data_IF_978887440637
#
_entry.id   IF_978887440637
#
_cell.length_a   1.000
_cell.length_b   1.000
_cell.length_c   1.000
_cell.angle_alpha   90.00
_cell.angle_beta   90.00
_cell.angle_gamma   90.00
#
_symmetry.space_group_name_H-M   'P 1'
#
loop_
_entity.id
_entity.type
_entity.pdbx_description
1 polymer ?
#
# COMPACT_ATOMS: atom_id res chain seq x y z
N UNK A 1 4.19 11.50 16.80
CA UNK A 1 3.30 10.87 16.11
C UNK A 1 2.76 9.53 15.73
N UNK A 2 2.42 9.62 17.06
CA UNK A 2 1.65 8.16 17.56
C UNK A 2 0.66 8.60 17.91
N UNK A 3 -0.86 7.61 17.52
CA UNK A 3 -2.26 7.38 17.89
C UNK A 3 -2.69 8.17 16.29
N UNK A 4 -3.05 7.32 15.24
CA UNK A 4 -4.20 7.61 14.52
C UNK A 4 -4.52 5.95 14.36
N UNK A 5 -4.69 5.26 15.42
CA UNK A 5 -5.46 4.12 15.49
C UNK A 5 -6.95 4.40 16.06
N UNK A 6 -8.07 4.23 14.72
CA UNK A 6 -9.47 4.50 15.16
C UNK A 6 -9.85 3.23 16.07
N UNK A 7 -10.31 3.66 17.08
CA UNK A 7 -10.38 3.25 18.68
C UNK A 7 -11.78 2.50 18.01
N UNK A 8 -12.10 1.65 17.41
CA UNK A 8 -13.31 0.79 16.95
C UNK A 8 -13.27 -0.44 16.87
N UNK A 9 -12.70 -1.44 18.15
CA UNK A 9 -12.15 -2.69 17.44
C UNK A 9 -13.31 -3.80 16.87
N UNK A 10 -14.83 -3.49 17.42
CA UNK A 10 -15.41 -4.95 17.07
C UNK A 10 -16.56 -4.96 15.84
N UNK A 11 -16.86 -3.95 15.57
CA UNK A 11 -17.71 -4.21 13.91
C UNK A 11 -17.16 -4.40 13.02
N UNK A 12 -16.02 -3.63 12.14
CA UNK A 12 -15.55 -4.24 11.36
C UNK A 12 -14.59 -4.96 11.16
N UNK A 13 -14.19 -6.08 12.07
CA UNK A 13 -12.99 -7.20 12.05
C UNK A 13 -14.13 -8.26 11.82
N UNK A 14 -15.27 -8.43 11.48
CA UNK A 14 -16.65 -9.43 11.09
C UNK A 14 -16.29 -9.45 9.35
N UNK A 15 -15.30 -8.59 8.95
CA UNK A 15 -15.54 -8.74 7.17
C UNK A 15 -13.82 -8.59 6.68
N UNK A 16 -13.81 -9.75 6.12
CA UNK A 16 -12.49 -9.71 5.71
C UNK A 16 -11.64 -8.57 5.13
N UNK A 17 -10.58 -7.63 5.35
CA UNK A 17 -10.15 -6.59 4.74
C UNK A 17 -9.29 -7.01 3.57
N UNK A 18 -9.56 -6.51 2.21
CA UNK A 18 -8.93 -7.02 0.85
C UNK A 18 -7.44 -6.12 1.19
N UNK A 19 -7.57 -4.30 1.54
CA UNK A 19 -6.51 -3.42 1.79
C UNK A 19 -6.58 -2.08 2.52
N UNK A 20 -5.41 -1.84 2.57
CA UNK A 20 -5.60 -0.36 3.47
C UNK A 20 -5.03 0.97 2.64
N UNK A 21 -5.70 1.58 2.57
CA UNK A 21 -5.69 3.04 1.59
C UNK A 21 -5.06 4.30 2.43
N UNK A 22 -4.07 4.31 2.79
CA UNK A 22 -2.94 5.40 3.14
C UNK A 22 -3.63 7.04 2.40
N UNK A 23 -4.29 7.70 3.05
CA UNK A 23 -4.66 8.93 2.24
C UNK A 23 -3.54 10.41 1.73
N UNK A 24 -2.66 9.91 2.86
CA UNK A 24 -1.04 10.93 2.60
C UNK A 24 -0.58 11.20 1.70
N UNK A 25 -0.22 12.27 1.29
CA UNK A 25 0.98 12.83 0.16
C UNK A 25 2.19 12.44 0.98
N UNK A 26 2.40 11.53 1.85
CA UNK A 26 3.83 11.01 2.25
C UNK A 26 4.50 9.95 1.60
N UNK A 27 5.76 10.91 1.24
CA UNK A 27 6.54 9.78 0.64
C UNK A 27 7.42 8.51 1.65
N UNK A 28 7.25 8.96 2.45
CA UNK A 28 7.27 8.25 3.77
C UNK A 28 6.85 6.45 3.68
N UNK A 29 5.89 6.77 2.90
CA UNK A 29 5.08 5.31 3.04
C UNK A 29 5.71 4.29 2.02
N UNK A 30 6.58 5.20 0.99
CA UNK A 30 7.67 4.08 -0.27
C UNK A 30 8.79 3.26 1.48
N UNK A 31 9.12 3.89 2.21
CA UNK A 31 10.13 3.01 3.20
C UNK A 31 9.21 1.88 4.26
N UNK A 32 8.19 2.14 3.91
CA UNK A 32 7.61 1.24 5.00
C UNK A 32 6.28 0.64 5.02
N UNK A 33 5.20 0.38 3.65
CA UNK A 33 4.86 -0.19 3.15
C UNK A 33 4.89 -1.88 3.02
N UNK A 34 5.58 -2.60 2.67
CA UNK A 34 6.32 -3.95 2.85
C UNK A 34 5.99 -4.54 4.23
N UNK A 35 6.58 -3.15 5.40
CA UNK A 35 6.46 -3.97 6.79
C UNK A 35 4.72 -3.73 7.01
N UNK A 36 4.17 -2.66 6.91
CA UNK A 36 2.52 -2.45 6.94
C UNK A 36 1.99 -3.66 6.35
N UNK A 37 2.51 -4.35 5.38
CA UNK A 37 1.35 -5.19 4.86
C UNK A 37 2.17 -6.50 5.71
N UNK A 38 3.18 -6.95 5.81
CA UNK A 38 3.73 -7.71 6.78
C UNK A 38 2.65 -7.97 8.27
N UNK A 39 2.79 -6.52 8.88
CA UNK A 39 1.88 -6.40 10.10
C UNK A 39 0.53 -6.72 9.91
N UNK A 40 0.17 -6.43 8.81
CA UNK A 40 -1.38 -6.08 8.53
C UNK A 40 -2.07 -7.39 8.08
N UNK A 41 -1.12 -7.80 6.97
CA UNK A 41 -1.64 -9.13 6.48
C UNK A 41 -2.36 -8.71 4.72
N UNK A 42 -2.73 -7.93 5.14
CA UNK A 42 -3.29 -6.74 3.67
C UNK A 42 -2.47 -6.03 2.94
N UNK A 43 -2.88 -5.70 1.58
CA UNK A 43 -2.21 -5.00 0.80
C UNK A 43 -2.12 -3.51 1.51
N UNK A 44 -0.62 -3.06 1.19
CA UNK A 44 -1.23 -1.38 1.50
C UNK A 44 -0.66 -0.52 0.33
N UNK A 45 -1.45 0.54 0.12
CA UNK A 45 -1.28 1.81 -0.67
C UNK A 45 -1.62 3.07 -0.23
N UNK A 46 -0.91 3.74 -0.89
CA UNK A 46 -1.10 5.39 -1.09
C UNK A 46 -0.97 5.97 -2.26
N UNK A 47 -1.40 7.15 -2.18
CA UNK A 47 -1.33 8.13 -3.80
C UNK A 47 -0.34 8.18 -4.56
N UNK A 48 0.85 8.07 -3.32
CA UNK A 48 2.34 8.18 -4.16
C UNK A 48 2.57 6.85 -4.52
N UNK A 49 2.27 6.10 -3.95
CA UNK A 49 3.01 4.55 -4.02
C UNK A 49 2.06 3.98 -5.45
N UNK A 50 0.69 4.43 -5.36
CA UNK A 50 0.05 4.24 -6.75
C UNK A 50 0.59 5.21 -8.06
N UNK A 51 0.87 6.53 -7.65
CA UNK A 51 1.11 7.23 -8.83
C UNK A 51 2.63 6.58 -9.08
N UNK A 52 3.69 6.18 -7.94
CA UNK A 52 4.79 5.95 -8.78
C UNK A 52 5.22 4.63 -9.30
N UNK A 53 4.20 3.42 -8.98
CA UNK A 53 4.00 2.30 -9.51
C UNK A 53 3.38 2.46 -11.21
N UNK A 54 2.19 3.88 -11.14
CA UNK A 54 1.64 3.87 -12.25
C UNK A 54 2.38 4.31 -13.66
N UNK A 55 3.45 5.54 -13.00
CA UNK A 55 4.49 6.00 -13.87
C UNK A 55 5.23 5.00 -14.53
N UNK A 56 6.31 4.19 -13.86
CA UNK A 56 7.17 3.23 -13.77
C UNK A 56 6.61 2.08 -14.97
N UNK A 57 5.16 2.00 -14.98
CA UNK A 57 4.16 0.97 -16.09
C UNK A 57 3.82 1.88 -17.33
N UNK A 58 3.78 3.53 -17.44
CA UNK A 58 3.57 3.84 -18.34
C UNK A 58 4.42 4.09 -18.89
N UNK A 59 6.03 4.40 -18.64
CA UNK A 59 7.44 4.30 -18.71
C UNK A 59 7.72 2.90 -19.82
N UNK A 60 7.18 1.59 -19.51
CA UNK A 60 6.96 0.80 -19.53
C UNK A 60 8.11 -0.27 -18.85
N UNK A 61 8.31 0.22 -18.17
CA UNK A 61 9.32 -0.57 -16.74
C UNK A 61 8.95 -1.64 -15.86
N UNK A 62 8.53 -2.13 -15.97
CA UNK A 62 7.90 -3.76 -15.47
C UNK A 62 8.58 -4.73 -14.60
N UNK A 63 10.01 -3.72 -13.71
CA UNK A 63 10.44 -4.46 -12.77
C UNK A 63 9.77 -4.42 -11.68
N UNK A 64 10.00 -5.80 -10.84
CA UNK A 64 9.17 -5.78 -9.97
C UNK A 64 10.27 -5.32 -8.32
N UNK A 65 10.14 -4.18 -7.83
CA UNK A 65 10.47 -3.45 -6.62
C UNK A 65 10.45 -4.13 -5.70
N UNK A 66 11.24 -4.92 -5.02
CA UNK A 66 11.04 -5.32 -3.40
C UNK A 66 11.16 -4.29 -2.60
N UNK A 67 10.48 -4.83 -1.21
CA UNK A 67 10.83 -3.82 0.01
C UNK A 67 9.72 -2.77 -0.33
N UNK A 68 8.75 -2.15 -1.55
CA UNK A 68 7.44 -1.45 -2.11
C UNK A 68 6.07 -1.80 -1.42
N UNK A 69 6.23 -2.70 -1.28
CA UNK A 69 4.99 -3.72 -1.53
C UNK A 69 4.14 -4.02 -2.50
N UNK A 70 3.15 -4.76 -2.15
CA UNK A 70 2.43 -5.76 -3.31
C UNK A 70 2.29 -5.42 -4.44
N UNK A 71 1.92 -3.45 -4.68
CA UNK A 71 1.64 -3.12 -5.95
C UNK A 71 2.69 -2.99 -6.68
N UNK A 72 3.62 -3.04 -5.83
CA UNK A 72 4.97 -3.20 -7.50
C UNK A 72 5.62 -4.31 -8.02
N UNK A 73 4.81 -5.02 -7.36
CA UNK A 73 5.06 -6.38 -7.97
C UNK A 73 4.06 -6.56 -9.05
N UNK A 74 2.81 -6.02 -9.29
CA UNK A 74 1.89 -5.50 -10.51
C UNK A 74 2.12 -4.91 -12.21
N UNK A 75 1.62 -5.39 -13.11
CA UNK A 75 1.87 -4.87 -14.08
C UNK A 75 0.24 -3.83 -14.23
N UNK A 76 0.36 -3.62 -15.14
CA UNK A 76 -1.01 -2.67 -15.91
C UNK A 76 -1.82 -4.18 -16.71
N UNK A 77 -3.28 -3.80 -15.72
CA UNK A 77 -3.87 -4.51 -16.51
C UNK A 77 -4.54 -3.78 -18.05
N UNK A 78 -4.42 -4.87 -19.31
CA UNK A 78 -4.87 -3.88 -20.35
C UNK A 78 -6.08 -4.52 -20.81
#
# INVERSE_FOLDING_TARGET
>A
MREMVANSPATWMQKALDAVFVSCTSLRAYGVAADLESELGVAVVSSNLAFGWHLLRLAGINDQLEGLGRLFSLGLER
#
